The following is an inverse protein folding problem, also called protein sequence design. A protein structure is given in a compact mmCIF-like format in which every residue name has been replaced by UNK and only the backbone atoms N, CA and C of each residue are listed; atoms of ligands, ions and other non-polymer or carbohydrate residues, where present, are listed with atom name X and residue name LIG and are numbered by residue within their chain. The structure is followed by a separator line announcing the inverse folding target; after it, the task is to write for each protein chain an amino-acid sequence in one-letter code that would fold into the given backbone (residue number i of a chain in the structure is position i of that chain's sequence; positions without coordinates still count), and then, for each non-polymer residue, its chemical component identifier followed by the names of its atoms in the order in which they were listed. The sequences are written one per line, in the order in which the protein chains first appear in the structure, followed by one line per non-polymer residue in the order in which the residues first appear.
data_IF_227539843221
#
_entry.id   IF_227539843221
#
_cell.length_a   1.000
_cell.length_b   1.000
_cell.length_c   1.000
_cell.angle_alpha   90.00
_cell.angle_beta   90.00
_cell.angle_gamma   90.00
#
_symmetry.space_group_name_H-M   'P 1'
#
loop_
_entity.id
_entity.type
_entity.pdbx_description
1 polymer ?
#
# COMPACT_ATOMS: atom_id res chain seq x y z
N UNK A 1 3.68 31.47 15.96
CA UNK A 1 5.52 31.09 15.61
C UNK A 1 6.44 31.78 14.28
N UNK A 2 7.50 32.63 14.76
CA UNK A 2 8.28 33.17 13.70
C UNK A 2 8.67 32.23 12.84
N UNK A 3 8.69 32.61 11.69
CA UNK A 3 9.02 31.42 10.53
C UNK A 3 10.42 30.75 10.82
N UNK A 4 11.55 32.36 10.80
CA UNK A 4 12.66 31.57 11.32
C UNK A 4 12.85 30.40 12.77
N UNK A 5 12.09 31.07 13.52
CA UNK A 5 12.31 30.28 14.67
C UNK A 5 11.40 28.59 14.48
N UNK A 6 10.81 28.64 13.27
CA UNK A 6 10.12 27.17 13.25
C UNK A 6 10.99 26.70 12.96
N UNK A 7 12.17 26.85 12.15
CA UNK A 7 13.22 26.60 10.66
C UNK A 7 14.21 26.20 11.84
N UNK A 8 14.54 27.06 12.77
CA UNK A 8 15.88 26.60 13.83
C UNK A 8 14.65 25.47 14.49
N UNK A 9 13.63 25.24 15.24
CA UNK A 9 12.38 24.02 15.15
C UNK A 9 13.14 22.82 14.63
N UNK A 10 13.38 22.77 13.49
CA UNK A 10 13.15 21.44 12.44
C UNK A 10 14.49 21.45 12.72
N UNK A 11 15.56 22.41 12.35
CA UNK A 11 17.26 21.71 12.53
C UNK A 11 17.67 21.30 13.98
N UNK A 12 17.04 21.39 14.90
CA UNK A 12 16.87 20.93 15.89
C UNK A 12 16.61 19.70 16.30
N UNK A 13 15.39 19.22 15.72
CA UNK A 13 14.81 17.95 15.75
C UNK A 13 15.35 16.76 14.52
N UNK A 14 16.08 17.33 13.65
CA UNK A 14 16.37 16.64 12.27
C UNK A 14 17.55 15.82 12.64
N UNK A 15 18.39 14.31 12.74
CA UNK A 15 19.16 13.98 13.06
C UNK A 15 20.11 13.89 11.62
N UNK A 16 21.94 13.62 12.00
CA UNK A 16 22.62 13.73 11.34
C UNK A 16 22.32 13.25 10.31
N UNK A 17 21.91 11.90 9.68
CA UNK A 17 21.32 11.06 8.79
C UNK A 17 19.84 11.68 7.88
N UNK A 18 19.17 12.37 8.63
CA UNK A 18 18.35 13.89 8.13
C UNK A 18 18.50 14.84 7.33
N UNK A 19 19.71 15.48 7.79
CA UNK A 19 19.98 16.59 7.38
C UNK A 19 20.96 16.16 5.93
N UNK A 20 21.32 14.62 5.63
CA UNK A 20 21.95 14.19 4.70
C UNK A 20 21.12 13.77 3.60
N UNK A 21 20.08 13.43 3.69
CA UNK A 21 18.40 13.00 2.93
C UNK A 21 18.19 14.11 2.38
N UNK A 22 17.77 15.43 3.30
CA UNK A 22 17.73 16.70 2.85
C UNK A 22 18.40 17.48 1.98
N UNK A 23 19.78 17.24 2.14
CA UNK A 23 20.71 17.82 1.08
C UNK A 23 21.22 16.76 -0.11
N UNK A 24 20.72 15.60 0.03
CA UNK A 24 20.88 14.91 -1.25
C UNK A 24 19.39 15.36 -2.01
N UNK A 25 18.30 15.10 -1.38
CA UNK A 25 17.28 15.88 -2.01
C UNK A 25 16.57 16.54 -2.91
N UNK A 26 17.74 18.02 -2.25
CA UNK A 26 17.75 19.79 -2.67
C UNK A 26 18.91 19.24 -3.97
N UNK A 27 20.09 18.36 -4.33
CA UNK A 27 21.21 18.24 -5.01
C UNK A 27 20.77 18.76 -6.40
N UNK A 28 19.27 18.60 -6.58
CA UNK A 28 19.03 19.31 -8.52
C UNK A 28 18.18 20.79 -8.37
N UNK A 29 18.01 21.25 -6.92
CA UNK A 29 17.10 22.08 -6.97
C UNK A 29 18.15 23.22 -6.77
N UNK A 30 19.18 23.01 -5.68
CA UNK A 30 20.36 24.08 -5.31
C UNK A 30 21.41 24.73 -6.34
N UNK A 31 21.58 24.97 -6.92
CA UNK A 31 22.75 25.67 -7.82
C UNK A 31 24.08 25.66 -7.19
N UNK A 32 23.94 25.17 -5.96
CA UNK A 32 25.87 25.24 -5.26
C UNK A 32 25.73 23.97 -4.63
N UNK A 33 27.13 23.53 -4.41
CA UNK A 33 27.64 22.42 -4.18
C UNK A 33 27.16 22.17 -2.58
N UNK A 34 26.44 21.68 -1.80
CA UNK A 34 26.03 20.87 -1.05
C UNK A 34 26.74 20.45 -0.24
N UNK A 35 28.23 19.69 -0.78
CA UNK A 35 28.59 18.77 0.02
C UNK A 35 29.29 19.54 1.65
N UNK A 36 29.57 20.36 1.64
CA UNK A 36 30.28 21.51 2.67
C UNK A 36 29.32 22.12 3.83
N UNK A 37 27.76 21.63 3.65
CA UNK A 37 26.92 22.24 4.62
C UNK A 37 26.80 21.03 5.76
N UNK A 38 26.96 21.17 7.18
CA UNK A 38 26.79 20.09 8.21
C UNK A 38 25.31 20.43 8.71
N UNK A 39 24.41 21.18 8.41
CA UNK A 39 23.36 21.83 9.11
C UNK A 39 22.16 21.85 8.32
N UNK A 40 20.76 21.06 9.08
CA UNK A 40 19.47 21.39 8.20
C UNK A 40 19.14 23.34 8.00
N UNK A 41 19.53 24.20 8.84
CA UNK A 41 19.79 25.65 8.98
C UNK A 41 20.45 26.33 7.88
N UNK A 42 21.43 25.55 7.45
CA UNK A 42 22.40 26.45 6.27
C UNK A 42 21.61 25.77 5.34
N UNK A 43 21.81 24.45 4.78
CA UNK A 43 20.49 24.38 3.92
C UNK A 43 19.32 25.52 3.71
N UNK A 44 18.34 25.70 4.58
CA UNK A 44 17.06 26.62 4.81
C UNK A 44 17.42 28.00 4.27
N UNK A 45 18.69 28.34 4.79
CA UNK A 45 19.22 29.93 4.67
C UNK A 45 19.92 30.20 3.07
N UNK A 46 20.35 29.17 2.53
CA UNK A 46 20.23 28.82 1.06
C UNK A 46 19.16 28.77 0.07
N UNK A 47 17.65 27.98 0.27
CA UNK A 47 16.51 27.56 -0.14
C UNK A 47 16.17 29.08 0.05
N UNK A 48 15.75 30.18 1.38
CA UNK A 48 15.67 31.32 1.37
C UNK A 48 16.55 32.37 0.35
N UNK A 49 17.47 32.06 0.29
CA UNK A 49 18.42 32.79 -0.63
C UNK A 49 17.76 33.17 -2.30
N UNK A 50 17.57 31.69 -2.60
CA UNK A 50 16.99 31.22 -3.74
C UNK A 50 15.40 31.55 -3.83
N UNK A 51 14.81 31.93 -3.27
CA UNK A 51 13.22 32.86 -2.93
C UNK A 51 12.43 31.09 -3.17
N UNK A 52 12.87 30.22 -2.42
CA UNK A 52 12.48 28.27 -2.72
C UNK A 52 11.63 28.16 -1.14
N UNK A 53 12.27 28.58 -0.38
CA UNK A 53 11.51 28.84 0.70
C UNK A 53 11.53 30.05 1.75
N UNK A 54 9.77 30.30 2.34
CA UNK A 54 9.50 31.52 2.77
C UNK A 54 8.22 30.75 3.64
N UNK A 55 7.81 32.19 4.65
CA UNK A 55 6.47 31.92 5.28
C UNK A 55 5.10 31.86 4.30
N UNK A 56 5.31 32.27 2.97
CA UNK A 56 4.13 32.30 2.08
C UNK A 56 4.39 30.81 1.02
N UNK A 57 5.81 30.62 1.46
CA UNK A 57 5.88 29.53 0.66
C UNK A 57 6.71 28.53 1.08
N UNK A 58 5.96 27.38 2.01
CA UNK A 58 6.23 26.61 3.23
C UNK A 58 6.64 24.93 2.22
N UNK A 59 5.93 25.30 1.19
CA UNK A 59 5.36 23.84 0.74
C UNK A 59 6.71 22.51 0.55
N UNK A 60 7.73 23.13 0.19
CA UNK A 60 9.35 22.64 -0.30
C UNK A 60 9.59 21.43 0.89
N UNK A 61 9.69 22.39 2.20
CA UNK A 61 9.91 21.92 3.18
C UNK A 61 8.86 21.32 3.90
N UNK A 62 7.56 21.38 3.56
CA UNK A 62 6.86 20.59 3.29
C UNK A 62 7.45 18.83 3.07
N UNK A 63 7.13 18.64 1.65
CA UNK A 63 7.47 17.60 0.83
C UNK A 63 8.70 17.76 1.13
N UNK A 64 9.63 17.94 1.79
CA UNK A 64 11.15 17.64 1.78
C UNK A 64 10.69 16.96 3.59
N UNK A 65 10.30 17.08 4.52
CA UNK A 65 10.03 16.51 5.73
C UNK A 65 9.04 15.18 5.56
N UNK A 66 8.37 15.11 4.62
CA UNK A 66 7.11 14.02 4.27
C UNK A 66 8.20 13.35 3.62
N UNK A 67 9.02 13.37 2.77
CA UNK A 67 10.30 12.70 2.12
C UNK A 67 10.71 11.76 2.92
N UNK A 68 11.29 12.50 3.78
CA UNK A 68 12.32 11.99 5.35
C UNK A 68 11.55 11.32 6.19
N UNK A 69 10.24 11.13 5.98
CA UNK A 69 9.27 10.41 7.15
C UNK A 69 9.40 11.41 8.16
N UNK A 70 9.71 12.67 8.11
CA UNK A 70 9.32 13.51 9.77
C UNK A 70 8.01 14.09 10.17
N UNK A 71 6.59 13.09 9.52
CA UNK A 71 5.79 13.57 9.14
C UNK A 71 4.87 14.12 11.02
N UNK A 72 5.99 13.50 12.10
CA UNK A 72 4.75 14.45 13.32
C UNK A 72 5.68 16.07 13.65
N UNK A 73 6.42 16.12 13.04
CA UNK A 73 7.00 17.43 13.04
C UNK A 73 6.51 18.51 11.92
N UNK A 74 6.03 18.00 10.40
CA UNK A 74 5.31 18.61 9.82
C UNK A 74 3.86 19.09 10.31
N UNK A 75 3.10 18.22 11.33
CA UNK A 75 2.06 18.80 11.51
C UNK A 75 2.19 19.31 13.45
N UNK A 76 3.02 19.41 13.71
CA UNK A 76 3.43 19.77 15.25
C UNK A 76 4.17 21.64 15.08
N UNK A 77 4.37 21.72 13.52
CA UNK A 77 4.58 23.29 13.17
C UNK A 77 3.55 23.69 11.45
N UNK A 78 2.61 22.99 11.98
CA UNK A 78 1.03 23.13 10.87
C UNK A 78 1.62 23.60 9.56
N UNK A 79 2.74 23.52 9.32
CA UNK A 79 2.80 22.78 7.71
C UNK A 79 2.12 21.90 6.73
N UNK A 80 1.41 22.67 6.01
CA UNK A 80 0.51 22.24 5.41
C UNK A 80 0.76 22.43 3.63
N UNK A 81 -0.04 21.65 2.63
CA UNK A 81 0.27 21.65 1.15
C UNK A 81 1.60 20.57 0.71
N UNK A 82 1.08 20.19 -0.61
CA UNK A 82 2.23 19.79 -1.07
C UNK A 82 2.79 19.87 -2.52
N UNK A 83 4.28 20.19 -3.14
CA UNK A 83 4.84 20.44 -3.93
C UNK A 83 5.09 19.02 -4.98
N UNK A 84 5.58 19.36 -6.11
CA UNK A 84 6.31 18.34 -6.81
C UNK A 84 7.80 18.80 -7.42
N UNK A 85 8.26 19.29 -6.23
CA UNK A 85 9.47 19.88 -6.59
C UNK A 85 10.90 19.08 -6.88
N UNK A 86 10.86 17.95 -6.07
CA UNK A 86 12.18 17.02 -5.89
C UNK A 86 11.69 15.62 -7.49
N UNK A 87 12.61 15.91 -8.06
CA UNK A 87 12.80 15.33 -9.34
C UNK A 87 12.58 13.82 -8.56
N UNK A 88 11.95 13.21 -9.85
CA UNK A 88 11.70 11.52 -8.89
C UNK A 88 12.61 10.65 -9.35
N UNK A 89 13.87 11.16 -10.30
CA UNK A 89 14.81 10.25 -9.93
C UNK A 89 15.74 10.50 -8.40
N UNK A 90 15.76 11.66 -8.08
CA UNK A 90 16.31 11.66 -6.35
C UNK A 90 15.39 10.96 -5.37
N UNK A 91 13.97 10.66 -5.49
CA UNK A 91 13.11 9.86 -4.78
C UNK A 91 13.29 8.68 -5.21
N UNK A 92 13.61 8.61 -6.27
CA UNK A 92 13.89 6.49 -6.70
C UNK A 92 15.32 6.56 -5.98
N UNK A 93 16.04 7.07 -6.17
CA UNK A 93 18.00 7.06 -5.34
C UNK A 93 17.82 7.19 -4.25
N UNK A 94 16.71 7.89 -3.18
CA UNK A 94 16.63 7.95 -1.84
C UNK A 94 16.00 7.18 -1.60
N UNK A 95 14.94 6.60 -2.37
CA UNK A 95 14.25 5.33 -1.56
C UNK A 95 14.82 4.05 -1.93
N UNK A 96 15.98 4.20 -2.53
CA UNK A 96 16.66 3.14 -2.39
C UNK A 96 17.87 2.59 -1.87
N UNK A 97 18.32 3.84 -1.32
CA UNK A 97 19.13 4.26 -0.03
C UNK A 97 18.65 3.58 1.50
N UNK A 98 17.41 3.83 1.41
CA UNK A 98 16.43 3.66 2.50
C UNK A 98 16.23 1.84 2.57
N UNK A 99 16.20 1.14 1.31
CA UNK A 99 16.77 -0.40 1.53
C UNK A 99 17.51 -1.15 1.58
N UNK A 100 18.77 -0.13 1.54
CA UNK A 100 20.03 -0.87 1.24
C UNK A 100 21.12 -0.63 3.42
N UNK A 101 21.16 -1.99 3.59
CA UNK A 101 21.56 -1.99 5.02
C UNK A 101 22.69 -2.07 5.11
N UNK A 102 23.81 -1.99 5.88
CA UNK A 102 25.42 -1.78 6.25
C UNK A 102 26.28 -2.84 5.81
N UNK A 103 25.27 -4.13 5.52
CA UNK A 103 26.40 -5.19 5.01
C UNK A 103 26.01 -5.10 3.40
N UNK A 104 24.88 -4.60 2.77
CA UNK A 104 24.77 -4.51 1.48
C UNK A 104 25.57 -2.99 0.98
N UNK A 105 26.15 -1.77 1.69
CA UNK A 105 26.68 -1.03 1.56
C UNK A 105 27.79 -1.31 1.06
N UNK A 106 28.85 -2.28 2.32
CA UNK A 106 29.73 -2.76 2.39
C UNK A 106 30.20 -3.20 1.14
N UNK A 107 29.22 -4.43 0.26
CA UNK A 107 29.41 -5.26 -0.99
C UNK A 107 29.22 -4.27 -1.80
N UNK A 108 28.21 -3.17 -1.99
CA UNK A 108 28.22 -2.22 -3.04
C UNK A 108 29.37 -1.48 -3.17
N UNK A 109 30.18 -0.84 -2.07
CA UNK A 109 31.28 -0.59 -1.68
C UNK A 109 32.71 -1.57 -2.76
N UNK A 110 32.78 -2.54 -1.93
CA UNK A 110 33.56 -3.45 -3.24
C UNK A 110 33.13 -3.73 -4.34
N UNK A 111 32.06 -3.67 -5.19
CA UNK A 111 31.47 -3.57 -6.73
C UNK A 111 32.33 -2.44 -7.15
N UNK A 112 32.33 -1.70 -6.45
CA UNK A 112 32.41 0.02 -6.95
C UNK A 112 34.64 0.11 -6.79
N UNK A 113 34.82 -0.80 -6.24
CA UNK A 113 36.40 -0.52 -6.17
C UNK A 113 37.23 -0.43 -7.51
N UNK A 114 36.49 -0.56 -8.66
CA UNK A 114 37.22 -0.34 -9.87
C UNK A 114 37.26 0.42 -10.54
N UNK A 115 35.72 1.09 -10.18
CA UNK A 115 35.29 2.27 -11.06
C UNK A 115 35.39 3.20 -9.98
N UNK A 116 35.71 3.35 -8.78
CA UNK A 116 35.35 4.69 -7.56
C UNK A 116 37.13 4.30 -7.21
N UNK A 117 37.62 5.55 -6.66
CA UNK A 117 39.11 5.62 -5.76
C UNK A 117 38.66 5.17 -4.58
N UNK A 118 39.31 3.89 -3.96
CA UNK A 118 39.62 3.53 -3.12
C UNK A 118 39.08 4.26 -1.65
N UNK A 119 40.28 5.56 -2.13
CA UNK A 119 40.55 6.34 -0.36
C UNK A 119 38.93 6.98 -0.38
N UNK A 120 37.99 7.24 -1.66
CA UNK A 120 37.28 8.10 -1.22
C UNK A 120 36.13 7.03 -0.41
N UNK A 121 35.84 5.71 -1.33
CA UNK A 121 34.75 5.14 -0.87
C UNK A 121 34.99 4.45 0.94
N UNK A 122 36.02 4.30 1.21
CA UNK A 122 36.62 3.67 2.31
C UNK A 122 36.54 4.68 3.95
N UNK A 123 37.11 6.00 3.50
CA UNK A 123 37.57 7.35 4.30
C UNK A 123 36.51 8.33 4.26
N UNK A 124 35.30 8.63 2.99
CA UNK A 124 34.56 9.63 3.17
C UNK A 124 33.11 9.63 2.81
N UNK A 125 32.56 8.13 2.29
CA UNK A 125 31.57 7.51 1.96
C UNK A 125 31.02 7.26 3.27
N UNK A 126 30.25 7.15 4.45
CA UNK A 126 29.36 6.72 5.02
C UNK A 126 28.05 6.28 4.81
N UNK A 127 27.34 7.03 4.22
CA UNK A 127 25.83 6.15 3.61
C UNK A 127 25.80 5.96 2.01
N UNK A 128 24.84 5.12 1.99
CA UNK A 128 24.47 4.62 0.19
C UNK A 128 24.30 6.12 -0.67
N UNK A 129 23.84 6.80 0.14
CA UNK A 129 23.25 8.02 -0.82
C UNK A 129 24.33 8.86 -0.94
N UNK A 130 25.51 8.92 -0.38
CA UNK A 130 27.28 9.41 -0.41
C UNK A 130 27.81 8.52 -1.51
N UNK A 131 27.61 7.41 -1.36
CA UNK A 131 28.03 6.91 -3.14
C UNK A 131 27.07 6.74 -4.23
N UNK A 132 26.43 6.69 -4.53
CA UNK A 132 25.08 7.66 -5.56
C UNK A 132 25.73 9.25 -5.98
N UNK A 133 25.99 9.95 -5.20
CA UNK A 133 26.48 11.08 -5.31
C UNK A 133 27.92 11.02 -5.84
N UNK A 134 28.70 10.79 -5.62
CA UNK A 134 30.09 9.87 -6.15
C UNK A 134 30.12 9.47 -7.19
N UNK A 135 29.23 8.88 -7.67
CA UNK A 135 28.63 8.18 -8.56
C UNK A 135 28.27 9.03 -9.38
N UNK A 136 27.73 9.79 -9.77
CA UNK A 136 27.15 11.32 -10.23
C UNK A 136 28.29 11.86 -10.46
N UNK A 137 28.92 12.24 -9.62
CA UNK A 137 30.50 13.18 -10.06
C UNK A 137 31.16 12.51 -10.81
N UNK A 138 31.49 11.08 -10.90
CA UNK A 138 31.90 10.30 -11.66
C UNK A 138 31.30 10.19 -13.27
N UNK A 139 30.19 11.13 -13.33
CA UNK A 139 29.47 10.75 -14.58
C UNK A 139 29.00 8.75 -14.76
N UNK A 140 29.03 8.13 -13.84
CA UNK A 140 28.41 6.48 -13.62
C UNK A 140 27.32 6.23 -13.38
N UNK A 141 26.41 7.80 -12.76
CA UNK A 141 25.42 7.46 -12.48
C UNK A 141 24.33 8.60 -12.89
N UNK A 142 23.34 8.86 -13.70
CA UNK A 142 22.12 9.89 -13.88
C UNK A 142 20.87 9.47 -14.48
N UNK A 143 20.11 10.09 -14.25
CA UNK A 143 19.00 10.19 -14.49
C UNK A 143 18.09 8.75 -16.12
N UNK A 144 19.12 8.98 -17.00
CA UNK A 144 19.06 7.85 -17.83
C UNK A 144 20.36 7.30 -17.94
N UNK A 145 21.38 6.86 -17.28
CA UNK A 145 22.67 6.08 -17.06
C UNK A 145 21.99 5.43 -15.45
N UNK A 146 21.67 4.33 -15.82
CA UNK A 146 21.18 3.42 -14.65
C UNK A 146 21.95 2.07 -14.48
N UNK A 147 22.11 1.55 -15.61
CA UNK A 147 22.21 0.50 -15.97
C UNK A 147 23.59 -0.04 -15.17
N UNK A 148 24.81 0.34 -14.60
CA UNK A 148 25.39 0.27 -13.77
C UNK A 148 24.92 -0.05 -12.48
N UNK A 149 24.01 0.94 -11.86
CA UNK A 149 23.11 0.70 -10.39
C UNK A 149 22.64 -0.72 -10.57
N UNK A 150 21.75 -0.96 -11.58
CA UNK A 150 21.29 -2.09 -11.95
C UNK A 150 22.10 -3.55 -11.83
N UNK A 151 23.51 -3.49 -12.51
CA UNK A 151 24.51 -4.24 -12.56
C UNK A 151 24.59 -4.32 -10.76
N UNK A 152 24.99 -3.46 -10.05
CA UNK A 152 25.62 -3.25 -8.37
C UNK A 152 24.28 -4.22 -7.67
N UNK A 153 23.20 -3.49 -8.16
CA UNK A 153 22.24 -3.96 -7.26
C UNK A 153 21.68 -5.20 -7.63
N UNK A 154 21.72 -5.94 -8.48
CA UNK A 154 22.09 -7.24 -8.91
C UNK A 154 21.89 -8.54 -7.99
N UNK A 155 23.13 -7.98 -7.59
CA UNK A 155 24.00 -9.51 -6.22
C UNK A 155 23.47 -8.55 -5.40
N UNK A 156 23.35 -8.05 -4.87
CA UNK A 156 23.58 -6.89 -3.38
C UNK A 156 22.53 -6.96 -2.99
N UNK A 157 20.81 -6.12 -3.65
CA UNK A 157 19.72 -6.25 -3.57
C UNK A 157 18.48 -6.90 -4.66
N UNK A 158 18.51 -7.62 -5.08
CA UNK A 158 17.74 -7.92 -6.31
C UNK A 158 16.28 -7.61 -5.89
N UNK A 159 15.75 -7.10 -4.96
CA UNK A 159 14.35 -6.91 -4.30
C UNK A 159 14.66 -5.66 -5.37
N UNK A 160 15.30 -4.51 -4.59
CA UNK A 160 15.17 -3.30 -5.49
C UNK A 160 15.83 -3.10 -7.00
N UNK A 161 15.80 -3.81 -7.76
CA UNK A 161 16.19 -3.75 -9.27
C UNK A 161 15.19 -3.40 -9.65
N UNK A 162 13.96 -3.96 -9.44
CA UNK A 162 12.38 -3.97 -9.91
C UNK A 162 12.12 -2.24 -9.78
N UNK A 163 12.85 -1.63 -8.96
CA UNK A 163 12.33 -0.21 -8.69
C UNK A 163 13.28 0.25 -9.68
N UNK A 164 14.50 0.13 -10.29
CA UNK A 164 15.37 0.67 -11.42
C UNK A 164 14.91 0.44 -12.56
N UNK A 165 14.04 -0.89 -13.11
CA UNK A 165 14.05 -1.22 -13.96
C UNK A 165 12.71 -0.02 -14.60
N UNK A 166 11.67 -0.49 -13.53
CA UNK A 166 10.17 0.44 -13.44
C UNK A 166 10.47 1.94 -13.78
N UNK A 167 11.97 2.53 -13.16
CA UNK A 167 12.00 3.72 -13.44
C UNK A 167 12.42 3.96 -14.83
N UNK A 168 13.08 3.48 -15.29
CA UNK A 168 13.50 2.99 -16.42
C UNK A 168 12.95 3.08 -17.79
N UNK A 169 12.05 2.05 -17.43
CA UNK A 169 10.68 2.00 -18.48
C UNK A 169 9.89 2.75 -18.94
N UNK A 170 9.73 3.78 -17.44
CA UNK A 170 8.48 5.09 -17.55
C UNK A 170 9.47 6.03 -18.13
N UNK A 171 10.98 6.51 -18.16
CA UNK A 171 11.62 7.13 -19.11
C UNK A 171 11.63 7.42 -19.96
N UNK A 172 11.71 5.65 -20.60
CA UNK A 172 11.81 5.70 -22.44
C UNK A 172 10.48 5.74 -23.06
N UNK A 173 9.21 5.25 -22.28
CA UNK A 173 7.86 5.39 -22.65
C UNK A 173 7.38 7.30 -23.06
N UNK A 174 8.23 8.00 -22.19
CA UNK A 174 8.19 9.32 -22.20
C UNK A 174 8.69 9.78 -23.27
N UNK A 175 9.74 9.10 -23.84
CA UNK A 175 10.69 9.50 -25.09
C UNK A 175 9.81 8.70 -26.68
N UNK A 176 8.98 9.54 -26.52
CA UNK A 176 8.69 8.79 -28.02
C UNK A 176 9.36 9.29 -29.20
N UNK A 177 9.59 8.45 -30.31
CA UNK A 177 10.46 8.97 -31.32
C UNK A 177 9.82 9.98 -32.09
N UNK A 178 10.59 11.34 -32.56
CA UNK A 178 10.34 12.26 -33.61
C UNK A 178 10.03 11.41 -35.16
N UNK A 179 8.91 12.04 -35.69
CA UNK A 179 8.93 11.37 -37.24
C UNK A 179 7.64 12.22 -37.34
N UNK A 180 8.31 12.45 -39.08
CA UNK A 180 7.18 13.91 -39.61
C UNK A 180 6.57 12.62 -40.47
N UNK A 181 5.66 13.04 -40.90
CA UNK A 181 4.08 12.68 -40.97
C UNK A 181 4.38 11.38 -42.10
N UNK A 182 3.29 10.68 -42.14
CA UNK A 182 2.69 10.18 -43.08
C UNK A 182 2.24 8.60 -42.66
N UNK A 183 0.35 8.58 -42.61
CA UNK A 183 -0.37 7.60 -43.56
C UNK A 183 -0.12 6.25 -42.53
N UNK A 184 -1.86 6.32 -41.71
CA UNK A 184 -2.47 5.16 -41.72
C UNK A 184 -2.47 3.58 -41.07
N UNK A 185 -2.70 4.09 -39.90
CA UNK A 185 -3.85 2.38 -39.67
C UNK A 185 -3.18 1.74 -38.36
N UNK A 186 -3.60 1.65 -37.61
CA UNK A 186 -4.58 0.25 -36.75
C UNK A 186 -3.68 0.73 -35.40
N UNK A 187 -3.99 1.04 -34.01
CA UNK A 187 -3.85 0.80 -32.87
C UNK A 187 -4.03 -0.91 -32.41
N UNK A 188 -3.22 -1.41 -31.37
CA UNK A 188 -3.46 -2.48 -30.44
C UNK A 188 -2.72 -1.91 -29.41
N UNK A 189 -2.88 -1.92 -28.45
CA UNK A 189 -2.62 -1.47 -26.85
C UNK A 189 -2.56 -2.64 -25.47
N UNK A 190 -1.55 -2.55 -24.92
CA UNK A 190 -1.32 -3.51 -24.23
C UNK A 190 0.28 -2.80 -23.43
N UNK A 191 0.38 -2.87 -22.22
CA UNK A 191 -0.73 -3.56 -20.83
C UNK A 191 -0.26 -3.24 -19.73
N UNK A 192 -0.98 -1.86 -18.77
CA UNK A 192 -0.29 -1.52 -17.55
C UNK A 192 -1.16 -2.30 -16.34
N UNK A 193 -0.04 -3.27 -15.69
CA UNK A 193 -0.48 -4.19 -14.90
C UNK A 193 0.66 -4.12 -13.39
N UNK A 194 1.85 -3.49 -13.34
CA UNK A 194 2.41 -3.19 -12.44
C UNK A 194 2.25 -1.90 -11.23
N UNK A 195 1.60 -0.97 -12.12
CA UNK A 195 1.74 0.02 -10.78
C UNK A 195 0.23 0.28 -9.91
N UNK A 196 -0.57 -1.19 -10.14
CA UNK A 196 -1.99 -1.21 -9.43
C UNK A 196 -1.10 -1.69 -7.85
N UNK A 197 -0.31 -2.56 -7.31
CA UNK A 197 0.09 -2.52 -6.26
C UNK A 197 0.58 -1.69 -5.51
N UNK A 198 1.22 0.15 -6.05
CA UNK A 198 1.56 0.55 -5.58
C UNK A 198 0.85 1.82 -4.54
N UNK A 199 0.05 1.66 -5.79
CA UNK A 199 -1.55 2.86 -5.07
C UNK A 199 -2.35 2.21 -3.93
N UNK A 200 -3.02 0.64 -3.99
CA UNK A 200 -3.09 0.34 -2.98
C UNK A 200 -2.76 0.19 -1.74
N UNK A 201 -1.62 0.09 -1.51
CA UNK A 201 -0.82 0.85 -0.37
C UNK A 201 -0.95 1.45 0.02
N UNK A 202 -0.39 2.85 -0.64
CA UNK A 202 -0.64 4.19 -0.20
C UNK A 202 -2.00 4.46 0.32
N UNK A 203 -3.29 3.73 -0.50
CA UNK A 203 -4.69 4.26 -0.03
C UNK A 203 -5.01 3.69 1.88
N UNK A 204 -4.31 2.03 1.54
CA UNK A 204 -4.66 1.51 3.16
C UNK A 204 -3.63 2.47 3.77
N UNK A 205 -2.36 2.53 3.81
CA UNK A 205 -1.82 3.32 4.80
C UNK A 205 -2.47 5.07 5.33
N UNK A 206 -2.55 5.53 3.98
CA UNK A 206 -3.27 6.79 4.60
C UNK A 206 -4.75 6.70 5.40
N UNK A 207 -5.30 5.37 5.42
CA UNK A 207 -6.55 5.17 5.86
C UNK A 207 -6.30 5.47 7.07
N UNK A 208 -5.21 4.24 7.69
CA UNK A 208 -4.89 3.91 8.91
C UNK A 208 -4.29 5.37 9.50
N UNK A 209 -3.76 6.08 9.00
CA UNK A 209 -3.25 7.16 9.84
C UNK A 209 -4.12 8.53 10.16
N UNK A 210 -5.81 8.32 9.62
CA UNK A 210 -6.63 9.25 9.77
C UNK A 210 -7.56 8.65 10.94
N UNK A 211 -7.59 6.95 11.52
CA UNK A 211 -8.60 6.65 12.05
C UNK A 211 -7.78 6.84 14.15
N UNK A 212 -6.36 7.63 14.13
CA UNK A 212 -5.76 7.79 14.76
C UNK A 212 -6.05 9.36 15.69
N UNK A 213 -6.72 9.81 15.24
CA UNK A 213 -6.77 11.85 15.52
C UNK A 213 -7.96 12.49 14.98
N UNK A 214 -9.20 12.23 16.54
CA UNK A 214 -9.86 13.48 16.09
C UNK A 214 -9.81 14.51 15.56
N UNK A 215 -9.93 14.79 14.38
CA UNK A 215 -9.73 16.14 13.73
C UNK A 215 -10.74 16.74 12.95
N UNK A 216 -11.16 17.65 12.71
CA UNK A 216 -12.25 18.98 12.45
C UNK A 216 -12.84 18.66 10.63
N UNK A 217 -13.56 18.82 10.32
CA UNK A 217 -14.57 18.72 9.14
C UNK A 217 -14.36 18.89 7.86
N UNK A 218 -13.45 20.58 7.81
CA UNK A 218 -12.59 20.97 6.81
C UNK A 218 -11.73 20.67 5.93
N UNK A 219 -10.79 19.86 6.41
CA UNK A 219 -9.56 19.27 5.96
C UNK A 219 -9.69 17.93 5.43
N UNK A 220 -10.84 17.05 5.76
CA UNK A 220 -11.33 15.77 5.03
C UNK A 220 -11.80 16.15 3.55
N UNK A 221 -12.61 17.43 3.26
CA UNK A 221 -12.99 17.57 2.47
C UNK A 221 -12.36 18.29 1.07
N UNK A 222 -10.94 18.57 1.20
CA UNK A 222 -9.85 19.21 0.33
C UNK A 222 -9.16 18.21 -0.10
N UNK A 223 -8.80 16.88 1.13
CA UNK A 223 -8.07 15.86 0.69
C UNK A 223 -8.71 14.67 0.43
N UNK A 224 -10.21 14.51 0.12
CA UNK A 224 -10.81 14.06 -0.86
C UNK A 224 -11.09 14.18 -2.43
N UNK A 225 -11.02 15.83 -2.56
CA UNK A 225 -11.60 16.51 -3.99
C UNK A 225 -10.02 16.21 -4.43
N UNK A 226 -8.97 16.25 -4.16
CA UNK A 226 -7.47 15.54 -4.71
C UNK A 226 -7.24 14.27 -4.93
N UNK A 227 -7.52 13.36 -3.92
CA UNK A 227 -7.57 11.69 -4.11
C UNK A 227 -8.62 11.39 -5.15
N UNK A 228 -10.23 12.17 -5.28
CA UNK A 228 -10.88 11.88 -6.35
C UNK A 228 -10.46 12.34 -7.66
N UNK A 229 -9.91 13.32 -7.76
CA UNK A 229 -9.20 13.86 -9.37
C UNK A 229 -8.28 12.77 -9.56
N UNK A 230 -7.39 12.38 -8.83
CA UNK A 230 -6.19 11.24 -9.04
C UNK A 230 -6.96 9.77 -9.61
N UNK A 231 -8.18 9.49 -8.81
CA UNK A 231 -8.87 8.48 -8.54
C UNK A 231 -9.62 8.51 -9.63
N UNK A 232 -10.18 9.67 -10.43
CA UNK A 232 -11.00 9.54 -11.46
C UNK A 232 -10.22 9.25 -12.83
N UNK A 233 -9.12 10.32 -12.81
CA UNK A 233 -7.10 9.62 -13.65
C UNK A 233 -7.59 8.21 -13.78
N UNK A 234 -7.17 7.81 -12.58
CA UNK A 234 -6.90 6.41 -13.00
C UNK A 234 -8.19 5.10 -13.28
N UNK A 235 -9.26 5.16 -12.77
CA UNK A 235 -10.76 4.99 -13.32
C UNK A 235 -10.85 5.22 -14.65
N UNK A 236 -10.15 6.00 -15.00
CA UNK A 236 -9.95 5.97 -16.75
C UNK A 236 -9.08 5.05 -17.70
N UNK A 237 -8.08 4.94 -16.45
CA UNK A 237 -7.18 3.08 -17.20
C UNK A 237 -7.59 2.05 -16.57
N UNK A 238 -7.44 2.14 -15.88
CA UNK A 238 -8.27 0.56 -15.17
C UNK A 238 -9.63 1.23 -15.10
N UNK A 239 -9.81 -0.37 -15.79
CA UNK A 239 -11.52 -0.46 -16.26
C UNK A 239 -12.22 -0.47 -14.61
N UNK A 240 -13.12 -0.49 -14.29
CA UNK A 240 -14.33 -0.60 -13.15
C UNK A 240 -14.90 -1.37 -13.31
N UNK A 241 -15.32 -2.05 -12.29
CA UNK A 241 -16.20 -3.20 -11.70
C UNK A 241 -17.62 -2.42 -12.14
N UNK A 242 -18.24 -2.67 -13.30
CA UNK A 242 -19.73 -2.31 -13.38
C UNK A 242 -20.60 -2.44 -12.48
N UNK A 243 -20.96 -1.25 -10.93
CA UNK A 243 -21.31 -1.60 -10.10
C UNK A 243 -22.97 -1.06 -10.06
N UNK A 244 -23.77 -0.78 -11.50
CA UNK A 244 -24.84 -0.79 -12.02
C UNK A 244 -26.19 -2.08 -12.06
N UNK A 245 -25.72 -2.88 -11.71
CA UNK A 245 -26.92 -4.19 -11.33
C UNK A 245 -28.02 -3.50 -10.54
N UNK A 246 -28.81 -4.53 -10.65
CA UNK A 246 -30.18 -3.88 -9.98
C UNK A 246 -29.84 -4.41 -8.55
N UNK A 247 -29.11 -4.99 -7.85
CA UNK A 247 -29.06 -5.30 -6.79
C UNK A 247 -27.19 -5.29 -6.52
N UNK A 248 -26.89 -4.93 -5.02
CA UNK A 248 -25.62 -4.76 -5.27
C UNK A 248 -24.60 -6.38 -5.02
N UNK A 249 -25.53 -6.95 -4.37
CA UNK A 249 -24.92 -8.73 -4.27
C UNK A 249 -25.64 -9.12 -2.86
N UNK A 250 -25.16 -10.53 -2.99
CA UNK A 250 -25.59 -11.11 -1.29
C UNK A 250 -24.15 -10.85 -0.78
N UNK A 251 -24.66 -10.80 0.47
CA UNK A 251 -23.17 -10.59 1.61
C UNK A 251 -23.70 -11.70 2.99
N UNK A 252 -22.65 -13.11 2.84
CA UNK A 252 -23.12 -14.06 3.56
C UNK A 252 -21.86 -13.32 5.05
N UNK A 253 -22.49 -13.65 6.06
CA UNK A 253 -21.69 -13.26 7.16
C UNK A 253 -21.98 -14.43 8.45
N UNK A 254 -21.11 -15.52 8.31
CA UNK A 254 -20.81 -16.70 9.23
C UNK A 254 -20.19 -15.82 10.83
N UNK A 255 -21.20 -15.93 11.71
CA UNK A 255 -20.46 -15.65 13.06
C UNK A 255 -20.85 -16.76 14.30
N UNK A 256 -19.80 -17.18 14.55
CA UNK A 256 -18.96 -18.43 15.38
C UNK A 256 -18.99 -18.18 16.71
N UNK A 257 -19.06 -18.30 17.48
CA UNK A 257 -19.82 -17.94 19.09
C UNK A 257 -19.19 -18.73 19.82
N UNK A 258 -19.98 -19.64 19.90
CA UNK A 258 -20.01 -20.74 21.09
C UNK A 258 -19.81 -21.83 20.17
N UNK A 259 -18.45 -22.52 20.69
CA UNK A 259 -17.63 -23.60 20.92
C UNK A 259 -17.50 -24.91 22.02
N UNK A 260 -18.34 -24.60 23.06
CA UNK A 260 -18.63 -25.19 24.12
C UNK A 260 -18.74 -26.91 23.85
N UNK A 261 -19.47 -27.20 22.60
CA UNK A 261 -18.93 -28.54 21.77
C UNK A 261 -18.06 -28.99 21.09
N UNK A 262 -17.32 -28.32 20.84
CA UNK A 262 -15.70 -28.58 20.10
C UNK A 262 -15.13 -29.45 20.18
N UNK A 263 -14.42 -30.13 18.94
CA UNK A 263 -13.73 -31.50 19.73
C UNK A 263 -11.89 -30.85 20.12
N UNK A 264 -11.95 -29.69 19.67
CA UNK A 264 -10.87 -28.22 20.19
C UNK A 264 -11.07 -28.05 21.29
N UNK A 265 -10.26 -28.07 22.14
CA UNK A 265 -10.09 -27.25 23.51
C UNK A 265 -10.46 -25.27 22.66
N UNK A 266 -11.13 -25.14 22.36
CA UNK A 266 -11.49 -23.35 21.80
C UNK A 266 -12.23 -23.10 22.36
N UNK A 267 -11.72 -21.19 23.01
CA UNK A 267 -13.09 -20.52 24.18
C UNK A 267 -13.91 -20.06 23.15
N UNK A 268 -14.99 -19.36 23.61
CA UNK A 268 -16.41 -18.93 23.28
C UNK A 268 -15.90 -17.16 22.87
N UNK A 269 -16.39 -16.73 21.30
CA UNK A 269 -15.88 -15.34 20.71
C UNK A 269 -16.45 -14.15 21.30
N UNK A 270 -16.37 -14.07 22.71
CA UNK A 270 -16.96 -12.81 23.43
C UNK A 270 -16.71 -11.47 22.39
N UNK A 271 -17.89 -10.91 22.28
CA UNK A 271 -17.69 -9.31 21.81
C UNK A 271 -18.10 -9.55 20.03
N UNK A 272 -17.68 -11.03 19.54
CA UNK A 272 -18.25 -11.39 17.79
C UNK A 272 -19.50 -10.88 17.34
N UNK A 273 -20.64 -10.47 18.06
CA UNK A 273 -21.98 -10.49 17.82
C UNK A 273 -21.84 -8.81 17.96
N UNK A 274 -20.54 -8.20 18.21
CA UNK A 274 -20.73 -6.95 17.42
C UNK A 274 -19.80 -6.29 16.72
N UNK A 275 -19.13 -7.29 15.80
CA UNK A 275 -18.77 -7.69 14.77
C UNK A 275 -19.49 -7.29 13.73
N UNK A 276 -20.45 -8.52 14.01
CA UNK A 276 -21.64 -8.99 13.08
C UNK A 276 -22.62 -7.45 12.94
N UNK A 277 -23.30 -7.31 14.38
CA UNK A 277 -24.07 -6.46 13.26
C UNK A 277 -23.56 -4.87 13.04
N UNK A 278 -22.08 -5.14 13.34
CA UNK A 278 -21.28 -4.08 12.63
C UNK A 278 -21.33 -4.06 11.11
N UNK A 279 -20.83 -5.49 10.76
CA UNK A 279 -20.53 -5.70 9.35
C UNK A 279 -22.47 -5.57 8.73
N UNK A 280 -23.64 -6.30 9.14
CA UNK A 280 -24.73 -6.64 8.69
C UNK A 280 -25.44 -4.44 8.47
N UNK A 281 -25.06 -3.95 9.60
CA UNK A 281 -25.20 -2.71 9.53
C UNK A 281 -24.61 -1.76 8.02
N UNK A 282 -23.35 -2.35 8.11
CA UNK A 282 -22.27 -1.44 6.65
C UNK A 282 -22.99 -2.17 5.62
N UNK A 283 -23.16 -3.57 5.35
CA UNK A 283 -23.08 -4.26 4.27
C UNK A 283 -25.22 -4.00 3.50
N UNK A 284 -25.81 -3.57 4.64
CA UNK A 284 -26.98 -3.22 4.76
C UNK A 284 -27.06 -1.66 3.56
N UNK A 285 -26.20 -0.97 4.44
CA UNK A 285 -26.36 0.23 3.70
C UNK A 285 -25.84 0.09 2.75
N UNK A 286 -24.71 -0.09 2.49
CA UNK A 286 -23.87 -0.38 0.73
C UNK A 286 -25.07 -0.97 -0.04
N UNK A 287 -26.34 -1.85 0.54
CA UNK A 287 -27.14 -2.19 -0.66
C UNK A 287 -27.36 -4.05 -1.15
N UNK A 288 -26.58 -4.19 0.02
CA UNK A 288 -26.64 -5.90 -0.35
C UNK A 288 -27.48 -6.53 0.63
N UNK A 289 -27.93 -7.64 -0.31
CA UNK A 289 -28.43 -8.82 1.08
C UNK A 289 -28.06 -9.78 1.61
N UNK A 290 -28.24 -9.18 2.56
CA UNK A 290 -27.22 -9.82 4.22
C UNK A 290 -28.33 -11.03 4.60
N UNK A 291 -26.84 -12.40 4.78
CA UNK A 291 -27.46 -13.30 4.98
C UNK A 291 -26.67 -13.62 6.20
N UNK A 292 -27.21 -13.80 7.43
CA UNK A 292 -26.47 -13.99 8.79
C UNK A 292 -26.51 -15.71 9.14
N UNK A 293 -25.72 -16.33 9.28
CA UNK A 293 -25.70 -17.85 9.33
C UNK A 293 -24.84 -17.80 11.06
N UNK A 294 -25.35 -18.01 11.67
CA UNK A 294 -25.14 -18.22 13.51
C UNK A 294 -24.38 -19.46 13.75
N UNK A 295 -23.40 -19.83 14.44
CA UNK A 295 -22.79 -20.83 15.04
C UNK A 295 -22.84 -22.43 14.35
N UNK A 296 -22.18 -22.02 12.92
CA UNK A 296 -22.08 -22.86 11.88
C UNK A 296 -21.07 -24.05 12.04
N UNK A 297 -21.19 -25.39 12.40
CA UNK A 297 -20.29 -26.42 12.11
C UNK A 297 -20.33 -26.55 10.69
N UNK A 298 -18.65 -27.46 10.41
CA UNK A 298 -18.15 -27.51 9.34
C UNK A 298 -19.34 -27.70 7.99
N UNK A 299 -20.04 -28.85 8.09
CA UNK A 299 -21.06 -29.23 7.20
C UNK A 299 -21.83 -28.24 6.93
N UNK A 300 -22.49 -27.05 7.77
CA UNK A 300 -23.65 -25.99 7.33
C UNK A 300 -22.77 -25.22 7.16
N UNK A 301 -21.30 -24.92 7.44
CA UNK A 301 -20.59 -23.48 6.28
C UNK A 301 -20.76 -24.29 4.75
N UNK A 302 -20.27 -25.85 4.33
CA UNK A 302 -20.45 -25.66 3.53
C UNK A 302 -21.83 -25.53 2.51
N UNK A 303 -22.85 -26.08 3.62
CA UNK A 303 -23.55 -26.13 2.11
C UNK A 303 -24.33 -24.83 2.39
N UNK A 304 -24.14 -24.10 3.07
CA UNK A 304 -24.84 -22.30 2.79
C UNK A 304 -23.77 -21.80 1.86
N UNK A 305 -22.87 -22.12 1.62
CA UNK A 305 -21.45 -21.74 0.47
C UNK A 305 -22.14 -22.28 -0.77
N UNK A 306 -22.28 -23.60 -0.68
CA UNK A 306 -23.29 -24.06 -2.25
C UNK A 306 -24.88 -23.85 -2.05
N UNK A 307 -25.47 -23.55 -1.13
CA UNK A 307 -26.53 -22.89 -1.72
C UNK A 307 -26.38 -21.47 -2.31
N UNK A 308 -25.49 -20.76 -1.70
CA UNK A 308 -25.41 -19.33 -2.66
C UNK A 308 -24.70 -19.72 -4.19
N UNK A 309 -23.90 -20.51 -4.21
CA UNK A 309 -22.91 -20.86 -5.61
C UNK A 309 -24.47 -21.17 -6.36
N UNK A 310 -25.48 -21.26 -5.74
CA UNK A 310 -26.32 -22.37 -7.11
C UNK A 310 -27.34 -21.02 -7.12
N UNK A 311 -27.39 -19.76 -6.31
CA UNK A 311 -28.22 -18.64 -6.75
C UNK A 311 -28.01 -17.69 -8.01
N UNK A 312 -28.54 -17.37 -8.83
CA UNK A 312 -28.84 -16.55 -9.57
C UNK A 312 -27.93 -15.00 -9.40
N UNK A 313 -26.86 -14.89 -9.83
CA UNK A 313 -25.91 -13.49 -9.05
C UNK A 313 -26.18 -12.59 -10.79
N UNK A 314 -26.94 -13.59 -11.77
CA UNK A 314 -26.83 -12.45 -12.97
C UNK A 314 -27.09 -10.91 -13.13
N UNK A 315 -28.02 -10.68 -12.09
CA UNK A 315 -28.49 -9.03 -11.45
C UNK A 315 -28.27 -8.51 -10.88
N UNK A 316 -26.72 -8.90 -10.52
CA UNK A 316 -25.67 -8.51 -8.97
C UNK A 316 -24.72 -8.27 -9.34
N UNK A 317 -24.24 -6.58 -8.82
CA UNK A 317 -22.78 -6.18 -9.28
C UNK A 317 -21.86 -7.31 -8.71
N UNK A 318 -21.37 -7.81 -7.50
CA UNK A 318 -20.53 -8.34 -6.54
C UNK A 318 -21.22 -9.50 -5.54
N UNK A 319 -19.77 -10.14 -4.75
CA UNK A 319 -20.40 -11.35 -3.76
C UNK A 319 -19.57 -10.51 -2.64
N UNK A 320 -20.05 -10.75 -1.62
CA UNK A 320 -19.37 -10.78 -0.67
C UNK A 320 -19.44 -11.62 0.70
N UNK A 321 -18.37 -12.54 1.32
CA UNK A 321 -18.19 -13.30 2.55
C UNK A 321 -17.39 -12.78 3.87
N UNK A 322 -18.20 -12.88 4.37
CA UNK A 322 -17.61 -12.39 5.85
C UNK A 322 -17.61 -13.97 7.01
N UNK A 323 -16.35 -14.45 7.67
CA UNK A 323 -16.04 -15.24 8.38
C UNK A 323 -15.57 -15.01 9.85
N UNK A 324 -16.32 -14.81 11.04
CA UNK A 324 -16.02 -14.51 12.28
C UNK A 324 -15.60 -16.06 12.81
N UNK A 325 -14.63 -16.30 13.00
CA UNK A 325 -14.45 -17.83 13.56
C UNK A 325 -12.86 -17.82 14.48
N UNK A 326 -12.82 -18.90 15.04
CA UNK A 326 -11.38 -19.09 15.50
C UNK A 326 -10.69 -19.74 13.72
N UNK A 327 -9.63 -19.74 13.90
CA UNK A 327 -9.11 -20.69 12.67
C UNK A 327 -7.53 -21.21 13.00
N UNK A 328 -6.67 -21.57 12.02
CA UNK A 328 -5.06 -21.64 11.53
C UNK A 328 -4.55 -21.82 10.52
N UNK A 329 -3.39 -21.55 10.18
CA UNK A 329 -2.71 -21.74 9.02
C UNK A 329 -3.73 -21.78 7.30
N UNK A 330 -4.42 -20.79 6.92
CA UNK A 330 -5.28 -21.26 5.99
C UNK A 330 -6.67 -22.03 5.84
N UNK A 331 -6.87 -21.96 7.27
CA UNK A 331 -8.16 -22.52 7.53
C UNK A 331 -8.73 -21.74 8.63
N UNK A 332 -10.29 -21.93 8.83
CA UNK A 332 -11.12 -22.06 10.03
C UNK A 332 -11.98 -22.76 10.84
N UNK A 333 -12.00 -22.69 11.91
CA UNK A 333 -13.05 -23.86 12.46
C UNK A 333 -14.64 -23.41 12.21
N UNK A 334 -15.32 -24.38 11.94
CA UNK A 334 -17.11 -24.67 12.86
C UNK A 334 -16.73 -24.81 14.18
N UNK A 335 -18.11 -24.39 14.58
CA UNK A 335 -18.10 -24.61 16.03
C UNK A 335 -17.81 -26.20 16.26
N UNK A 336 -18.30 -27.03 15.70
CA UNK A 336 -17.83 -28.43 16.03
C UNK A 336 -16.50 -29.13 15.72
N UNK A 337 -15.38 -27.64 16.55
CA UNK A 337 -14.00 -28.02 15.79
C UNK A 337 -13.64 -28.34 14.50
N UNK A 338 -14.30 -28.96 13.55
CA UNK A 338 -13.65 -29.23 12.58
C UNK A 338 -12.77 -28.26 11.74
N UNK A 339 -12.13 -28.48 10.59
CA UNK A 339 -11.36 -27.32 9.75
C UNK A 339 -11.96 -27.21 8.59
N UNK A 340 -12.02 -26.23 8.48
CA UNK A 340 -12.74 -26.15 6.72
C UNK A 340 -12.09 -24.69 6.15
N UNK A 341 -10.81 -25.45 4.79
CA UNK A 341 -9.85 -24.83 4.51
C UNK A 341 -10.53 -23.98 3.79
N UNK A 342 -9.85 -22.85 3.73
CA UNK A 342 -10.50 -20.97 3.15
C UNK A 342 -10.46 -21.69 1.67
N UNK A 343 -9.87 -22.48 0.66
CA UNK A 343 -10.25 -22.81 -0.74
C UNK A 343 -11.86 -23.46 -0.83
N UNK A 344 -12.37 -24.57 0.18
CA UNK A 344 -13.39 -24.97 0.68
C UNK A 344 -14.86 -23.77 0.37
N UNK A 345 -14.21 -22.52 1.07
CA UNK A 345 -15.29 -21.63 1.01
C UNK A 345 -15.33 -20.51 0.08
N UNK A 346 -13.94 -20.47 -1.11
CA UNK A 346 -13.56 -19.60 -1.56
C UNK A 346 -14.19 -19.97 -3.60
N UNK A 347 -12.92 -21.27 -3.70
CA UNK A 347 -13.25 -22.24 -4.77
C UNK A 347 -14.91 -22.10 -5.67
N UNK A 348 -15.81 -22.35 -4.90
CA UNK A 348 -17.48 -22.70 -5.22
C UNK A 348 -18.08 -21.33 -5.92
N UNK A 349 -16.90 -20.23 -5.70
CA UNK A 349 -17.58 -19.03 -6.39
C UNK A 349 -16.25 -18.23 -7.76
N UNK A 350 -15.72 -19.13 -7.91
CA UNK A 350 -14.60 -19.14 -9.07
C UNK A 350 -15.72 -19.00 -10.55
N UNK A 351 -14.93 -18.27 -11.48
CA UNK A 351 -15.85 -18.26 -12.89
C UNK A 351 -16.18 -19.39 -13.27
N UNK A 352 -15.70 -20.87 -13.32
CA UNK A 352 -15.94 -21.94 -13.48
C UNK A 352 -17.16 -22.60 -12.65
N UNK A 353 -16.99 -22.51 -11.49
CA UNK A 353 -17.99 -23.08 -10.41
C UNK A 353 -19.54 -22.45 -10.15
N UNK A 354 -19.20 -20.59 -10.35
CA UNK A 354 -20.28 -19.63 -10.51
C UNK A 354 -20.77 -18.71 -11.74
N UNK A 355 -20.78 -19.59 -13.13
CA UNK A 355 -20.90 -18.81 -13.90
C UNK A 355 -21.37 -17.28 -14.22
N UNK A 356 -22.37 -17.08 -12.87
CA UNK A 356 -23.42 -16.01 -13.01
C UNK A 356 -22.12 -14.67 -12.58
N UNK A 357 -21.13 -15.13 -11.97
CA UNK A 357 -20.20 -14.40 -10.98
C UNK A 357 -19.10 -14.12 -11.57
N UNK A 358 -19.08 -14.27 -12.96
CA UNK A 358 -17.81 -14.22 -14.02
C UNK A 358 -17.49 -12.68 -13.75
N UNK A 359 -16.31 -12.22 -13.81
CA UNK A 359 -16.23 -10.57 -14.16
C UNK A 359 -16.46 -9.72 -12.93
N UNK A 360 -17.31 -10.12 -12.12
CA UNK A 360 -17.79 -9.82 -10.96
C UNK A 360 -17.01 -9.91 -9.30
N UNK A 361 -16.75 -8.78 -8.97
CA UNK A 361 -15.73 -8.98 -7.93
C UNK A 361 -16.39 -9.96 -6.56
N UNK A 362 -15.62 -10.56 -6.13
CA UNK A 362 -15.66 -11.68 -5.02
C UNK A 362 -15.07 -11.37 -3.56
N UNK A 363 -15.61 -10.78 -2.95
CA UNK A 363 -15.22 -10.23 -1.42
C UNK A 363 -15.03 -10.79 -0.26
N UNK A 364 -13.66 -11.47 -0.06
CA UNK A 364 -13.74 -12.42 1.27
C UNK A 364 -13.27 -11.42 2.55
N UNK A 365 -13.76 -11.91 3.81
CA UNK A 365 -13.30 -10.83 4.66
C UNK A 365 -13.38 -12.22 6.07
N UNK A 366 -11.56 -12.32 6.41
CA UNK A 366 -11.66 -13.11 7.42
C UNK A 366 -11.39 -12.77 8.56
N UNK A 367 -12.18 -12.92 9.70
CA UNK A 367 -11.52 -12.45 11.35
C UNK A 367 -11.42 -13.84 11.82
N UNK A 368 -10.23 -14.75 11.72
CA UNK A 368 -9.64 -15.94 12.55
C UNK A 368 -8.16 -15.68 12.37
N UNK A 369 -7.76 -16.19 13.66
CA UNK A 369 -6.14 -16.33 13.94
C UNK A 369 -5.96 -17.48 12.52
N UNK A 370 -4.54 -17.29 12.38
CA UNK A 370 -3.76 -18.19 11.44
C UNK A 370 -2.57 -18.47 11.96
N UNK A 371 -2.74 -18.99 12.91
CA UNK A 371 -1.43 -19.49 13.93
C UNK A 371 -1.29 -19.23 15.61
N UNK A 372 -0.64 -19.93 16.14
CA UNK A 372 -0.44 -19.42 17.66
C UNK A 372 0.78 -18.88 17.86
N UNK A 373 1.45 -18.08 16.63
CA UNK A 373 2.41 -17.08 17.58
C UNK A 373 1.67 -15.31 18.10
N UNK A 374 2.04 -14.82 18.77
CA UNK A 374 2.00 -13.71 19.18
C UNK A 374 2.99 -13.41 18.36
N UNK A 375 2.43 -11.87 17.31
CA UNK A 375 3.08 -10.66 16.96
C UNK A 375 3.96 -9.77 17.77
N UNK A 376 5.22 -10.39 17.94
CA UNK A 376 6.42 -9.24 18.61
C UNK A 376 6.17 -8.29 17.87
N UNK A 377 6.22 -6.79 18.73
CA UNK A 377 6.04 -5.53 18.14
C UNK A 377 7.71 -5.14 18.28
N UNK A 378 8.13 -5.10 16.94
CA UNK A 378 8.91 -4.88 16.17
C UNK A 378 9.10 -3.45 15.16
N UNK A 379 9.89 -2.02 15.66
CA UNK A 379 10.07 -1.56 14.82
C UNK A 379 10.55 -1.79 13.97
N UNK A 380 9.41 -1.66 12.50
CA UNK A 380 10.29 -1.82 11.03
C UNK A 380 9.01 -1.16 10.45
N UNK A 381 9.78 -0.64 9.08
CA UNK A 381 8.98 0.00 7.69
C UNK A 381 8.43 -1.23 6.98
N UNK A 382 7.34 -0.80 6.49
CA UNK A 382 6.92 -2.16 5.46
C UNK A 382 7.04 -2.02 4.31
N UNK A 383 6.96 -2.70 3.04
CA UNK A 383 6.66 -2.80 2.19
C UNK A 383 7.08 -4.41 1.29
N UNK A 384 5.94 -4.65 0.77
CA UNK A 384 6.64 -6.18 -0.32
C UNK A 384 5.41 -6.72 -0.80
N UNK A 385 5.23 -6.35 -2.22
CA UNK A 385 4.09 -7.15 -3.11
C UNK A 385 4.62 -8.26 -3.22
N UNK A 386 3.48 -9.37 -3.24
CA UNK A 386 3.80 -10.96 -3.66
C UNK A 386 3.75 -11.22 -4.91
N UNK A 387 4.39 -11.73 -5.92
CA UNK A 387 4.92 -12.20 -7.36
C UNK A 387 4.01 -13.36 -7.51
N UNK A 388 4.09 -13.47 -8.47
CA UNK A 388 2.88 -14.71 -9.63
C UNK A 388 3.69 -14.76 -10.88
N UNK A 389 4.13 -15.83 -10.51
CA UNK A 389 5.41 -16.51 -11.78
C UNK A 389 4.64 -16.87 -12.98
N UNK A 390 2.96 -16.86 -13.31
CA UNK A 390 2.47 -17.99 -14.01
C UNK A 390 2.15 -16.89 -15.78
N UNK A 391 3.05 -17.33 -16.74
CA UNK A 391 2.28 -17.18 -18.10
C UNK A 391 0.94 -16.79 -18.19
N UNK A 392 0.10 -15.97 -18.29
CA UNK A 392 -1.39 -16.23 -19.08
C UNK A 392 -1.78 -15.96 -20.40
N UNK A 393 -2.45 -16.93 -20.83
CA UNK A 393 -2.83 -17.60 -22.00
C UNK A 393 -3.49 -16.36 -22.93
N UNK A 394 -3.41 -15.85 -23.96
CA UNK A 394 -4.20 -14.38 -24.65
C UNK A 394 -5.53 -14.89 -24.42
N UNK A 395 -6.18 -14.42 -24.30
CA UNK A 395 -7.88 -14.66 -24.46
C UNK A 395 -8.37 -15.47 -23.30
N UNK A 396 -7.90 -15.69 -22.11
CA UNK A 396 -8.51 -16.30 -21.17
C UNK A 396 -8.13 -15.38 -19.58
N UNK A 397 -9.38 -15.77 -18.86
CA UNK A 397 -9.02 -14.93 -17.42
C UNK A 397 -8.80 -16.36 -16.56
N UNK A 398 -8.16 -16.52 -15.64
CA UNK A 398 -7.76 -17.21 -14.63
C UNK A 398 -9.51 -17.89 -14.06
N UNK A 399 -9.50 -18.92 -13.68
CA UNK A 399 -10.79 -18.98 -13.00
C UNK A 399 -10.99 -18.50 -11.74
N UNK A 400 -9.96 -18.60 -10.96
CA UNK A 400 -10.01 -17.75 -9.33
C UNK A 400 -9.89 -16.06 -9.57
N UNK A 401 -10.14 -15.46 -10.73
CA UNK A 401 -10.11 -14.07 -11.23
C UNK A 401 -11.02 -13.31 -10.27
N UNK A 402 -10.57 -12.08 -9.99
CA UNK A 402 -11.45 -10.83 -9.46
C UNK A 402 -11.77 -11.50 -7.81
N UNK A 403 -11.35 -12.25 -7.16
CA UNK A 403 -10.95 -12.61 -5.64
C UNK A 403 -10.48 -11.68 -5.21
N UNK A 404 -10.92 -10.87 -4.12
CA UNK A 404 -10.28 -10.30 -2.71
C UNK A 404 -10.73 -11.20 -1.96
N UNK A 405 -9.40 -11.46 -1.08
CA UNK A 405 -9.42 -12.17 -0.28
C UNK A 405 -8.46 -11.24 0.98
N UNK A 406 -9.15 -10.99 2.58
CA UNK A 406 -8.37 -9.97 3.57
C UNK A 406 -8.54 -10.75 4.71
N UNK A 407 -7.67 -11.14 4.86
CA UNK A 407 -7.27 -11.74 6.36
C UNK A 407 -6.81 -10.90 7.56
N UNK A 408 -7.36 -11.04 8.85
CA UNK A 408 -7.40 -9.94 9.87
C UNK A 408 -6.15 -10.33 10.53
N UNK A 409 -5.41 -11.21 10.16
CA UNK A 409 -3.35 -11.31 10.37
C UNK A 409 -2.92 -12.11 9.00
N UNK A 410 -1.38 -11.86 8.99
CA UNK A 410 -0.67 -12.90 8.32
C UNK A 410 -0.37 -14.03 8.61
N UNK A 411 -0.24 -14.74 7.84
CA UNK A 411 0.24 -16.72 8.39
C UNK A 411 1.03 -16.96 9.70
N UNK A 412 0.53 -17.68 10.37
CA UNK A 412 1.16 -18.24 11.71
C UNK A 412 1.09 -17.02 12.46
N UNK A 413 -0.16 -16.18 12.75
CA UNK A 413 -0.26 -15.23 13.94
C UNK A 413 -1.45 -15.14 14.12
N UNK A 414 -1.95 -14.50 15.76
CA UNK A 414 -3.23 -14.68 16.15
C UNK A 414 -3.77 -13.18 15.91
N UNK A 415 -5.01 -12.83 15.77
CA UNK A 415 -5.64 -11.92 15.43
C UNK A 415 -6.79 -11.76 16.82
N UNK A 416 -6.93 -10.24 17.32
CA UNK A 416 -7.23 -9.60 17.95
C UNK A 416 -8.51 -9.17 17.85
N UNK A 417 -9.39 -9.52 19.63
CA UNK A 417 -10.97 -9.23 19.59
C UNK A 417 -10.74 -8.91 20.98
N UNK A 418 -11.41 -7.49 21.24
CA UNK A 418 -12.28 -6.88 22.48
C UNK A 418 -13.31 -7.74 22.25
N UNK A 419 -13.95 -7.91 23.72
CA UNK A 419 -15.38 -8.52 24.34
C UNK A 419 -16.00 -7.68 24.34
N UNK A 420 -15.74 -6.27 24.47
CA UNK A 420 -16.57 -5.78 24.62
C UNK A 420 -17.01 -4.33 23.44
N UNK A 421 -15.79 -4.66 22.45
CA UNK A 421 -15.84 -3.12 21.25
C UNK A 421 -15.56 -3.98 19.98
N UNK A 422 -15.30 -5.45 19.94
CA UNK A 422 -15.18 -6.18 18.95
C UNK A 422 -14.40 -6.71 18.19
N UNK A 423 -13.49 -6.69 17.51
CA UNK A 423 -12.25 -7.12 17.04
C UNK A 423 -11.72 -5.73 16.15
N UNK A 424 -10.42 -5.46 15.84
CA UNK A 424 -10.01 -4.98 15.41
C UNK A 424 -10.11 -4.35 13.98
N UNK A 425 -9.69 -5.34 13.20
CA UNK A 425 -9.78 -5.75 11.74
C UNK A 425 -11.32 -5.00 11.23
N UNK A 426 -12.55 -5.61 12.13
CA UNK A 426 -13.64 -5.67 11.78
C UNK A 426 -14.38 -4.23 11.99
N UNK A 427 -13.66 -3.75 13.22
CA UNK A 427 -14.63 -2.46 13.50
C UNK A 427 -13.89 -1.19 12.29
N UNK A 428 -12.65 -1.02 11.95
CA UNK A 428 -11.85 -0.65 11.19
C UNK A 428 -12.16 -0.59 9.97
N UNK A 429 -12.55 -2.02 9.68
CA UNK A 429 -13.42 -2.11 8.02
C UNK A 429 -14.23 -1.37 7.70
N UNK A 430 -15.33 -1.62 8.97
CA UNK A 430 -16.23 -1.25 9.16
C UNK A 430 -16.67 0.57 8.86
N UNK A 431 -15.94 1.14 10.16
CA UNK A 431 -15.52 2.53 9.87
C UNK A 431 -14.92 3.32 8.63
N UNK A 432 -14.26 2.62 8.22
CA UNK A 432 -13.24 2.95 6.57
C UNK A 432 -14.17 2.96 5.96
N UNK A 433 -15.18 1.80 5.23
CA UNK A 433 -16.27 1.66 4.29
C UNK A 433 -17.37 2.95 4.96
N UNK A 434 -17.97 2.98 5.89
CA UNK A 434 -18.89 4.05 5.74
C UNK A 434 -18.17 5.13 5.71
N UNK A 435 -16.99 6.04 5.93
CA UNK A 435 -16.32 6.98 5.92
C UNK A 435 -16.15 7.55 4.32
N UNK A 436 -15.60 6.21 3.84
CA UNK A 436 -15.06 6.46 2.31
C UNK A 436 -15.61 6.05 1.45
N UNK A 437 -16.50 5.16 1.15
CA UNK A 437 -17.55 4.41 0.25
C UNK A 437 -18.58 6.11 -0.53
N UNK A 438 -17.77 6.79 -1.34
CA UNK A 438 -18.97 8.14 -1.71
C UNK A 438 -20.21 8.20 -2.31
N UNK A 439 -20.79 9.00 -1.69
CA UNK A 439 -22.46 8.86 -1.62
C UNK A 439 -22.57 9.75 -2.68
N UNK A 440 -23.51 8.95 -3.86
CA UNK A 440 -24.48 9.13 -4.79
C UNK A 440 -25.17 10.04 -3.99
N UNK A 441 -25.20 11.59 -3.45
CA UNK A 441 -26.11 12.41 -3.31
C UNK A 441 -27.44 12.48 -4.20
N UNK A 442 -28.20 12.10 -4.18
CA UNK A 442 -29.52 11.44 -5.00
C UNK A 442 -30.13 12.88 -4.73
#
# INVERSE_FOLDING_TARGET
MDFQELLVHVDQALSKDDVKALLFLCTDIVVRDLSSLGSAKELFALLQDQDLLSAERPFLLTELLTIIHRTRLVRQLGLSGSTTSISPYRMLLYELSEGITEEDLKKIKFLLREKLPRKKLEKTVSTTLEVFLEMEHKDLLNETKLNLLEEIMKPVCPMLQNKIKHFTEQNETNRGPVTQETGTGRSQSTSDLSVSNQVHFLIIVSISLSCMLDFNIDIVTTHIIGTYSSYQHWCNVVGKYPMVGVKRGFCLIVNNYDFSNSIKQLNNREGTDIDQRCLEKVFKWLGFEVETEKNCARDKMLSVVQKLRTMDHSQMDCFVCCILSHGQDRGVFGVDGQEVQLKELTEPFSALQCPSLREKPKLFFIQACQGTYEQQAVCIQSDGPVCSDAQVPKNSIPADADILMSMATVPHYVSYRDKKQGSWFIQLLCQNLVQMVPRLVK
#
